data_IF_751902739308
#
_entry.id   IF_751902739308
#
_cell.length_a   1.000
_cell.length_b   1.000
_cell.length_c   1.000
_cell.angle_alpha   90.00
_cell.angle_beta   90.00
_cell.angle_gamma   90.00
#
_symmetry.space_group_name_H-M   'P 1'
#
loop_
_entity.id
_entity.type
_entity.pdbx_description
1 polymer ?
#
# COMPACT_ATOMS: atom_id res chain seq x y z
N UNK A 1 2.45 -41.14 51.04
CA UNK A 1 1.80 -40.26 50.35
C UNK A 1 1.98 -40.08 48.96
N UNK A 2 1.97 -40.37 48.08
CA UNK A 2 2.23 -40.32 46.56
C UNK A 2 1.00 -39.52 45.75
N UNK A 3 1.00 -38.20 45.36
CA UNK A 3 0.97 -37.62 44.17
C UNK A 3 1.30 -37.40 43.29
N UNK A 4 1.25 -38.04 41.94
CA UNK A 4 1.90 -37.48 40.82
C UNK A 4 0.68 -37.06 40.14
N UNK A 5 0.35 -35.91 39.43
CA UNK A 5 -0.30 -34.52 38.64
C UNK A 5 0.35 -34.00 37.80
N UNK A 6 0.77 -34.48 36.85
CA UNK A 6 -0.22 -34.59 35.53
C UNK A 6 -0.35 -33.49 34.67
N UNK A 7 0.63 -33.16 33.66
CA UNK A 7 0.78 -31.90 32.82
C UNK A 7 -0.18 -31.96 32.12
N UNK A 8 -1.09 -30.33 32.16
CA UNK A 8 -2.23 -30.24 31.10
C UNK A 8 -1.96 -30.06 29.94
N UNK A 9 -2.09 -30.63 29.12
CA UNK A 9 -1.92 -30.32 27.57
C UNK A 9 -2.39 -29.28 27.24
N UNK A 10 -1.99 -28.12 27.10
CA UNK A 10 -2.52 -27.24 26.50
C UNK A 10 -3.58 -27.41 25.16
N UNK A 11 -5.01 -26.87 25.66
CA UNK A 11 -6.04 -27.25 24.95
C UNK A 11 -6.04 -25.91 23.51
N UNK A 12 -5.36 -26.60 22.51
CA UNK A 12 -5.24 -25.80 21.57
C UNK A 12 -6.43 -24.87 20.66
N UNK A 13 -6.98 -24.19 21.23
CA UNK A 13 -8.72 -23.76 20.55
C UNK A 13 -8.45 -23.83 19.41
N UNK A 14 -9.22 -24.62 18.52
CA UNK A 14 -9.13 -24.75 17.15
C UNK A 14 -10.16 -23.48 16.73
N UNK A 15 -9.95 -22.68 16.33
CA UNK A 15 -9.83 -21.70 15.95
C UNK A 15 -9.85 -21.06 14.62
N UNK A 16 -11.15 -21.69 14.22
CA UNK A 16 -11.47 -21.56 12.06
C UNK A 16 -11.03 -20.26 11.93
N UNK A 17 -9.65 -20.00 11.09
CA UNK A 17 -9.04 -19.15 10.44
C UNK A 17 -9.94 -18.69 9.90
N UNK A 18 -10.05 -16.93 9.58
CA UNK A 18 -10.89 -16.35 8.53
C UNK A 18 -10.05 -16.94 7.15
N UNK A 19 -11.55 -16.45 6.70
CA UNK A 19 -11.22 -17.09 4.57
C UNK A 19 -9.96 -16.25 4.20
N UNK A 20 -9.79 -15.54 4.39
CA UNK A 20 -8.70 -14.65 4.27
C UNK A 20 -7.52 -15.30 4.35
N UNK A 21 -7.27 -15.23 5.55
CA UNK A 21 -5.88 -15.92 6.41
C UNK A 21 -5.74 -17.52 5.61
N UNK A 22 -6.88 -17.73 5.08
CA UNK A 22 -6.63 -19.25 4.02
C UNK A 22 -6.26 -19.08 3.11
N UNK A 23 -6.78 -17.87 2.55
CA UNK A 23 -6.72 -17.52 1.06
C UNK A 23 -5.30 -17.42 0.62
N UNK A 24 -4.23 -16.69 1.74
CA UNK A 24 -3.26 -16.03 2.06
C UNK A 24 -2.44 -16.83 2.23
N UNK A 25 -2.86 -17.81 2.80
CA UNK A 25 -1.71 -19.00 3.22
C UNK A 25 -1.81 -20.21 2.11
N UNK A 26 -2.98 -20.67 1.38
CA UNK A 26 -2.72 -20.96 0.43
C UNK A 26 -2.27 -20.18 -1.28
N UNK A 27 -2.43 -19.10 -1.00
CA UNK A 27 -1.48 -18.49 -1.94
C UNK A 27 0.34 -18.69 -1.73
N UNK A 28 0.66 -18.08 -0.31
CA UNK A 28 1.19 -18.45 0.22
C UNK A 28 2.50 -19.71 0.15
N UNK A 29 1.48 -21.01 0.14
CA UNK A 29 2.05 -22.13 0.06
C UNK A 29 2.27 -22.49 -1.93
N UNK A 30 1.81 -22.30 -2.72
CA UNK A 30 1.60 -21.91 -4.37
C UNK A 30 3.14 -21.22 -4.34
N UNK A 31 3.95 -20.50 -3.53
CA UNK A 31 4.92 -19.43 -3.89
C UNK A 31 6.06 -20.53 -3.83
N UNK A 32 6.81 -20.76 -4.82
CA UNK A 32 7.87 -22.00 -5.28
C UNK A 32 8.86 -21.10 -4.34
N UNK A 33 9.64 -19.83 -4.62
CA UNK A 33 10.50 -19.66 -3.98
C UNK A 33 10.22 -18.31 -2.95
N UNK A 34 9.90 -18.96 -1.76
CA UNK A 34 9.52 -18.37 -0.24
C UNK A 34 10.75 -17.40 -0.01
N UNK A 35 11.85 -17.60 -0.54
CA UNK A 35 13.15 -17.12 0.04
C UNK A 35 13.07 -15.55 -0.71
N UNK A 36 13.37 -15.74 -2.19
CA UNK A 36 12.78 -14.75 -2.97
C UNK A 36 11.69 -13.82 -2.69
N UNK A 37 10.81 -14.28 -2.16
CA UNK A 37 9.49 -13.62 -1.77
C UNK A 37 9.47 -13.07 -0.13
N UNK A 38 10.15 -13.39 0.44
CA UNK A 38 10.02 -13.07 1.88
C UNK A 38 11.40 -11.99 1.39
N UNK A 39 12.57 -12.25 0.99
CA UNK A 39 13.48 -11.06 0.99
C UNK A 39 13.27 -9.93 0.59
N UNK A 40 12.33 -9.92 -1.03
CA UNK A 40 11.78 -8.84 -1.82
C UNK A 40 11.00 -8.11 -0.11
N UNK A 41 10.20 -8.54 0.53
CA UNK A 41 8.70 -8.16 1.39
C UNK A 41 10.08 -7.55 2.60
N UNK A 42 11.16 -7.93 2.79
CA UNK A 42 12.40 -7.41 4.14
C UNK A 42 12.89 -6.45 2.75
N UNK A 43 13.28 -6.33 2.15
CA UNK A 43 14.02 -5.28 1.40
C UNK A 43 13.05 -4.18 0.97
N UNK A 44 11.90 -4.23 0.44
CA UNK A 44 10.35 -3.51 0.78
C UNK A 44 10.18 -2.50 1.99
N UNK A 45 10.40 -3.34 2.91
CA UNK A 45 9.85 -2.98 4.65
C UNK A 45 10.63 -1.92 4.64
N UNK A 46 12.22 -2.56 4.18
CA UNK A 46 13.22 -1.66 4.75
C UNK A 46 13.54 -0.45 4.06
N UNK A 47 13.50 -0.39 2.48
CA UNK A 47 13.26 0.54 1.74
C UNK A 47 12.51 1.65 2.00
N UNK A 48 10.80 1.03 2.38
CA UNK A 48 10.22 2.19 3.04
C UNK A 48 10.64 2.70 4.33
N UNK A 49 11.51 2.06 5.06
CA UNK A 49 11.67 2.80 6.46
C UNK A 49 12.75 3.52 6.02
N UNK A 50 13.69 3.38 5.17
CA UNK A 50 14.84 4.17 4.87
C UNK A 50 14.09 5.20 4.43
N UNK A 51 13.22 5.17 3.23
CA UNK A 51 12.23 6.30 2.65
C UNK A 51 11.67 7.71 4.04
N UNK A 52 11.62 7.08 5.30
CA UNK A 52 11.29 8.05 6.36
C UNK A 52 12.53 9.12 6.57
N UNK A 53 13.35 8.46 6.77
CA UNK A 53 14.64 8.79 6.45
C UNK A 53 15.45 9.78 5.34
N UNK A 54 14.94 9.95 4.67
CA UNK A 54 14.93 10.36 3.61
C UNK A 54 14.12 12.14 3.73
N UNK A 55 12.55 11.69 3.49
CA UNK A 55 11.93 12.56 4.16
C UNK A 55 12.32 13.92 4.55
N UNK A 56 12.59 13.20 5.96
CA UNK A 56 13.08 13.73 7.47
C UNK A 56 13.84 14.88 6.96
N UNK A 57 15.08 14.43 6.21
CA UNK A 57 16.54 15.15 5.70
C UNK A 57 15.68 16.11 4.52
N UNK A 58 14.79 15.56 3.91
CA UNK A 58 14.03 17.05 2.92
C UNK A 58 13.82 18.08 3.60
N UNK A 59 12.73 17.55 5.10
CA UNK A 59 11.97 18.48 5.78
C UNK A 59 12.88 19.07 6.62
N UNK A 60 13.81 19.12 6.97
CA UNK A 60 15.38 19.67 7.52
C UNK A 60 15.62 20.96 6.77
N UNK A 61 15.83 20.33 5.22
CA UNK A 61 16.54 21.79 4.54
C UNK A 61 15.86 22.87 4.40
N UNK A 62 15.94 24.70 5.04
CA UNK A 62 15.40 25.18 5.29
C UNK A 62 14.13 25.97 3.71
N UNK A 63 14.61 25.35 2.53
CA UNK A 63 13.91 26.35 1.39
C UNK A 63 12.97 24.56 0.82
N UNK A 64 13.43 23.53 0.43
CA UNK A 64 12.80 22.66 0.18
C UNK A 64 11.07 22.46 0.46
N UNK A 65 11.02 22.55 1.87
CA UNK A 65 9.43 22.23 2.14
C UNK A 65 8.43 22.78 1.75
N UNK A 66 8.64 23.97 1.54
CA UNK A 66 8.19 25.85 1.44
C UNK A 66 8.23 25.92 -0.04
N UNK A 67 9.10 25.60 -0.81
CA UNK A 67 9.12 25.01 -2.69
C UNK A 67 8.11 24.10 -2.68
N UNK A 68 8.41 22.88 -2.43
CA UNK A 68 7.13 21.91 -3.26
C UNK A 68 5.88 22.23 -2.30
N UNK A 69 5.96 22.82 -1.20
CA UNK A 69 4.37 23.50 -1.20
C UNK A 69 3.92 24.12 -1.83
N UNK A 70 4.67 25.23 -2.24
CA UNK A 70 4.39 26.37 -3.42
C UNK A 70 3.53 25.51 -4.77
N UNK A 71 5.11 24.61 -5.02
CA UNK A 71 4.83 23.77 -6.50
C UNK A 71 3.03 23.05 -6.32
N UNK A 72 2.99 22.45 -5.13
CA UNK A 72 1.90 21.68 -5.04
C UNK A 72 0.47 22.42 -5.01
N UNK A 73 0.42 23.92 -4.68
CA UNK A 73 -0.50 24.66 -4.23
C UNK A 73 -0.67 25.29 -5.94
N UNK A 74 0.31 25.44 -6.33
CA UNK A 74 0.52 26.20 -7.66
C UNK A 74 -0.19 25.00 -8.67
N UNK A 75 -0.06 23.80 -8.73
CA UNK A 75 -0.73 22.77 -9.91
C UNK A 75 -1.34 22.89 -9.55
N UNK A 76 -2.23 22.18 -8.14
CA UNK A 76 -3.48 22.35 -7.65
C UNK A 76 -4.63 22.82 -8.22
N UNK A 77 -4.18 24.62 -7.51
CA UNK A 77 -5.02 25.47 -8.36
C UNK A 77 -4.92 25.46 -9.76
N UNK A 78 -3.95 25.29 -10.76
CA UNK A 78 -4.04 25.55 -12.22
C UNK A 78 -4.97 24.07 -12.62
N UNK A 79 -4.85 23.02 -12.09
CA UNK A 79 -5.04 21.95 -12.49
C UNK A 79 -6.97 21.65 -12.42
N UNK A 80 -7.34 22.57 -10.88
CA UNK A 80 -8.69 23.05 -10.68
C UNK A 80 -9.30 23.66 -11.55
N UNK A 81 -8.80 25.20 -12.15
CA UNK A 81 -8.88 25.82 -13.27
C UNK A 81 -8.91 25.40 -14.56
N UNK A 82 -8.40 24.73 -14.87
CA UNK A 82 -8.12 23.93 -16.46
C UNK A 82 -8.80 23.02 -16.25
N UNK A 83 -9.23 22.09 -15.27
CA UNK A 83 -10.07 20.72 -15.81
C UNK A 83 -11.44 20.84 -14.91
N UNK A 84 -11.37 21.81 -14.08
CA UNK A 84 -12.46 21.85 -13.42
C UNK A 84 -13.60 22.74 -12.84
N UNK A 85 -13.36 23.95 -13.76
CA UNK A 85 -13.99 25.61 -14.03
C UNK A 85 -15.27 25.16 -14.97
N UNK A 86 -14.31 24.76 -16.25
CA UNK A 86 -15.29 24.88 -17.23
C UNK A 86 -15.83 23.08 -17.86
N UNK A 87 -17.38 23.64 -18.32
CA UNK A 87 -18.04 22.48 -18.69
C UNK A 87 -17.02 21.65 -19.49
N UNK A 88 -16.65 22.14 -20.91
CA UNK A 88 -15.62 20.94 -21.95
C UNK A 88 -14.19 20.24 -21.18
N UNK A 89 -13.87 21.47 -20.81
CA UNK A 89 -12.85 20.30 -19.84
C UNK A 89 -13.11 19.63 -18.81
N UNK A 90 -14.04 19.76 -18.11
CA UNK A 90 -14.59 18.98 -17.14
C UNK A 90 -14.86 17.35 -17.55
N UNK A 91 -15.98 17.48 -18.92
CA UNK A 91 -16.00 16.22 -19.92
C UNK A 91 -14.97 15.36 -20.27
N UNK A 92 -13.90 16.46 -20.66
CA UNK A 92 -12.48 16.53 -21.67
C UNK A 92 -12.05 15.03 -20.36
N UNK A 93 -11.95 15.27 -19.08
CA UNK A 93 -11.28 14.78 -18.19
C UNK A 93 -11.94 13.30 -17.51
N UNK A 94 -13.40 13.75 -17.24
CA UNK A 94 -14.20 12.39 -16.90
C UNK A 94 -13.68 11.60 -18.56
N UNK A 95 -13.82 11.75 -19.67
CA UNK A 95 -13.40 10.77 -20.84
C UNK A 95 -12.81 10.29 -20.37
N UNK A 96 -10.90 11.27 -20.30
CA UNK A 96 -10.10 10.38 -20.15
C UNK A 96 -9.99 9.41 -19.10
N UNK A 97 -10.48 9.85 -17.82
CA UNK A 97 -10.34 8.55 -16.46
C UNK A 97 -11.09 7.54 -17.21
N UNK A 98 -12.14 7.22 -17.48
CA UNK A 98 -12.76 6.54 -18.35
C UNK A 98 -12.50 5.76 -19.32
N UNK A 99 -11.28 6.16 -20.26
CA UNK A 99 -10.60 5.56 -21.19
C UNK A 99 -9.20 4.68 -20.33
N UNK A 100 -8.46 5.87 -19.21
CA UNK A 100 -7.05 5.07 -18.51
C UNK A 100 -7.83 3.83 -18.05
N UNK A 101 -8.95 3.91 -17.70
CA UNK A 101 -9.76 3.18 -16.46
C UNK A 101 -9.93 1.84 -17.16
N UNK A 102 -10.85 1.52 -18.66
CA UNK A 102 -10.79 0.92 -19.16
C UNK A 102 -9.24 0.18 -20.26
N UNK A 103 -8.62 1.45 -20.55
CA UNK A 103 -7.01 0.78 -20.74
C UNK A 103 -6.49 -0.42 -19.69
N UNK A 104 -6.47 0.27 -18.57
CA UNK A 104 -5.96 -0.78 -17.22
C UNK A 104 -6.49 -1.68 -16.88
N UNK A 105 -7.64 -2.02 -16.73
CA UNK A 105 -8.12 -2.85 -15.98
C UNK A 105 -8.57 -4.33 -17.48
N UNK A 106 -8.81 -3.75 -18.91
CA UNK A 106 -9.37 -4.36 -20.55
C UNK A 106 -10.82 -3.95 -20.43
N UNK A 107 -10.91 -3.69 -21.72
CA UNK A 107 -12.40 -3.96 -21.76
C UNK A 107 -13.13 -5.00 -21.79
N UNK A 108 -13.89 -5.48 -21.63
CA UNK A 108 -14.78 -6.44 -21.99
C UNK A 108 -15.79 -5.92 -22.35
#
# INVERSE_FOLDING_TARGET
MTMATGEAPAEVASTELPEIVKTVQEAWDKVEDKYAVSSLVVAGGVALWGSTGLISAIDRLPLIPGVLELVGIGYSGWFAYKNLVFKPDREALIAKIKDTYKEVIGSS
#
